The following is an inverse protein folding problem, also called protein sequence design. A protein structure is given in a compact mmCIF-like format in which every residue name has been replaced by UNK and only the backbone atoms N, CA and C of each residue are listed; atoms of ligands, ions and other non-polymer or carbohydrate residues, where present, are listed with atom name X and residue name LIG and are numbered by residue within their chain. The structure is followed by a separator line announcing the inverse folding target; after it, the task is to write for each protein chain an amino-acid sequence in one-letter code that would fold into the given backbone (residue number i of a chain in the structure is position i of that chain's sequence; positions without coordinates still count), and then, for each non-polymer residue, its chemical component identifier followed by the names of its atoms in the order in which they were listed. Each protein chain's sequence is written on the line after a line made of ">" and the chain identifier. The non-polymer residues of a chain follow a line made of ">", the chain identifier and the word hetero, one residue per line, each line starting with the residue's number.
data_IF_007878994614
#
_entry.id   IF_007878994614
#
_cell.length_a   1.000
_cell.length_b   1.000
_cell.length_c   1.000
_cell.angle_alpha   90.00
_cell.angle_beta   90.00
_cell.angle_gamma   90.00
#
_symmetry.space_group_name_H-M   'P 1'
#
loop_
_entity.id
_entity.type
_entity.pdbx_description
1 polymer ?
#
# COMPACT_ATOMS: atom_id res chain seq x y z
N UNK A 1 2.10 -31.33 -13.08
CA UNK A 1 3.09 -30.21 -12.69
C UNK A 1 2.88 -29.54 -11.46
N UNK A 2 4.00 -29.82 -10.44
CA UNK A 2 3.99 -28.79 -9.44
C UNK A 2 4.83 -27.85 -9.48
N UNK A 3 4.39 -26.48 -10.20
CA UNK A 3 5.02 -25.47 -9.56
C UNK A 3 3.76 -24.27 -9.44
N UNK A 4 4.14 -24.01 -8.23
CA UNK A 4 4.20 -23.07 -7.60
C UNK A 4 4.11 -23.30 -5.66
N UNK A 5 5.32 -22.92 -5.27
CA UNK A 5 5.16 -22.65 -3.85
C UNK A 5 6.46 -21.40 -2.82
N UNK A 6 7.05 -21.25 -4.10
CA UNK A 6 8.23 -20.57 -4.19
C UNK A 6 7.66 -19.09 -4.36
N UNK A 7 6.62 -18.57 -4.94
CA UNK A 7 6.08 -16.88 -5.03
C UNK A 7 5.67 -16.57 -3.83
N UNK A 8 5.00 -17.39 -3.15
CA UNK A 8 4.21 -16.86 -2.22
C UNK A 8 4.79 -16.43 -0.79
N UNK A 9 6.25 -16.28 -0.40
CA UNK A 9 6.63 -15.94 0.84
C UNK A 9 7.43 -14.57 0.35
N UNK A 10 7.70 -14.54 -0.37
CA UNK A 10 8.29 -12.79 -0.73
C UNK A 10 7.29 -12.28 -1.03
N UNK A 11 5.74 -12.28 -1.90
CA UNK A 11 5.37 -11.99 -1.93
C UNK A 11 4.64 -11.34 -0.50
N UNK A 12 4.40 -12.33 0.30
CA UNK A 12 3.86 -12.03 1.66
C UNK A 12 4.91 -10.84 2.40
N UNK A 13 6.06 -10.97 2.54
CA UNK A 13 7.17 -10.43 2.86
C UNK A 13 7.12 -9.09 2.80
N UNK A 14 7.26 -8.81 1.18
CA UNK A 14 6.54 -7.84 0.85
C UNK A 14 5.59 -7.12 1.14
N UNK A 15 4.18 -7.93 1.18
CA UNK A 15 3.26 -7.13 1.76
C UNK A 15 3.36 -6.63 3.00
N UNK A 16 4.30 -7.15 3.74
CA UNK A 16 4.30 -6.58 5.41
C UNK A 16 5.16 -5.62 5.77
N UNK A 17 6.20 -5.45 4.62
CA UNK A 17 7.06 -4.35 4.89
C UNK A 17 6.75 -2.96 4.04
N UNK A 18 6.20 -3.42 2.82
CA UNK A 18 5.83 -1.87 2.10
C UNK A 18 4.74 -1.12 2.72
N UNK A 19 4.09 -1.40 3.20
CA UNK A 19 2.99 -0.69 4.07
C UNK A 19 3.67 0.25 5.07
N UNK A 20 4.47 -0.34 5.66
CA UNK A 20 5.15 0.29 6.94
C UNK A 20 6.44 1.26 6.28
N UNK A 21 6.65 1.34 5.32
CA UNK A 21 7.54 2.03 4.80
C UNK A 21 6.94 3.11 3.85
N UNK A 22 5.78 2.90 3.51
CA UNK A 22 4.36 3.66 2.89
C UNK A 22 3.61 4.38 3.38
N UNK A 23 3.62 4.30 4.53
CA UNK A 23 2.74 4.75 5.75
C UNK A 23 2.24 6.18 5.62
N UNK A 24 3.05 6.83 5.21
CA UNK A 24 2.86 8.57 5.19
C UNK A 24 2.72 8.76 4.13
N UNK A 25 2.46 7.89 2.62
CA UNK A 25 1.80 7.98 1.29
C UNK A 25 0.72 7.10 1.14
N UNK A 26 -0.56 7.70 0.68
CA UNK A 26 -1.54 6.78 0.93
C UNK A 26 -1.59 6.87 -0.53
N UNK A 27 -1.21 7.74 -1.69
CA UNK A 27 -0.83 7.76 -2.96
C UNK A 27 0.09 6.20 -3.32
N UNK A 28 1.15 6.01 -2.69
CA UNK A 28 2.04 5.02 -2.50
C UNK A 28 1.55 3.47 -2.35
N UNK A 29 0.77 3.66 -1.34
CA UNK A 29 -0.09 2.72 -0.76
C UNK A 29 -0.83 2.30 -1.59
N UNK A 30 -2.13 2.82 -2.22
CA UNK A 30 -3.16 2.74 -3.43
C UNK A 30 -2.38 1.86 -4.57
N UNK A 31 -1.29 2.78 -4.59
CA UNK A 31 -0.89 1.74 -6.38
C UNK A 31 -0.27 0.81 -5.95
N UNK A 32 0.67 0.89 -4.74
CA UNK A 32 0.90 -0.52 -4.33
C UNK A 32 0.03 -1.69 -4.24
N UNK A 33 -1.23 -1.66 -3.68
CA UNK A 33 -2.21 -2.34 -3.27
C UNK A 33 -2.78 -2.36 -4.61
N UNK A 34 -3.10 -1.58 -5.53
CA UNK A 34 -3.91 -1.41 -6.97
C UNK A 34 -5.46 -1.11 -6.78
N UNK A 35 -5.74 -0.03 -5.51
CA UNK A 35 -7.07 0.26 -4.97
C UNK A 35 -7.25 1.37 -6.61
N UNK A 36 -8.57 1.59 -6.41
CA UNK A 36 -9.32 2.85 -7.47
C UNK A 36 -8.94 4.18 -6.76
N UNK A 37 -8.79 4.24 -5.43
CA UNK A 37 -8.70 5.64 -4.88
C UNK A 37 -7.44 6.44 -4.90
N UNK A 38 -6.54 5.94 -6.04
CA UNK A 38 -5.47 6.79 -6.93
C UNK A 38 -5.65 6.23 -8.06
N UNK A 39 -5.43 7.43 -9.27
CA UNK A 39 -5.56 7.31 -10.26
C UNK A 39 -6.69 7.73 -10.99
N UNK A 40 -8.11 6.90 -10.61
CA UNK A 40 -9.13 7.05 -10.91
C UNK A 40 -10.01 8.03 -10.30
N UNK A 41 -9.95 7.93 -8.97
CA UNK A 41 -10.05 8.62 -7.67
C UNK A 41 -9.21 8.97 -7.43
N UNK A 42 -9.38 10.48 -6.68
CA UNK A 42 -7.79 11.26 -6.52
C UNK A 42 -8.12 11.47 -4.49
N UNK A 43 -8.66 10.80 -3.92
CA UNK A 43 -9.19 10.73 -2.31
C UNK A 43 -7.69 10.32 -1.75
N UNK A 44 -7.22 9.72 -2.03
CA UNK A 44 -5.66 8.94 -1.65
C UNK A 44 -4.99 10.58 -1.12
N UNK A 45 -4.56 11.32 -1.89
CA UNK A 45 -4.33 12.50 -1.26
C UNK A 45 -5.13 13.24 -0.51
N UNK A 46 -6.24 13.32 -0.57
CA UNK A 46 -7.49 14.06 0.21
C UNK A 46 -7.13 13.20 1.62
N UNK A 47 -7.16 12.57 1.51
CA UNK A 47 -7.10 11.22 2.88
C UNK A 47 -5.80 11.61 3.55
N UNK A 48 -4.19 11.64 2.40
CA UNK A 48 -3.16 11.88 3.66
C UNK A 48 -3.18 13.41 3.75
N UNK A 49 -4.15 14.21 3.52
CA UNK A 49 -3.88 15.72 4.52
C UNK A 49 -4.44 15.61 5.34
N UNK A 50 -5.98 14.49 5.51
CA UNK A 50 -6.96 14.86 6.68
C UNK A 50 -6.48 13.96 7.57
N UNK A 51 -5.67 12.88 7.28
CA UNK A 51 -5.17 11.22 8.39
C UNK A 51 -3.36 12.04 8.93
N UNK A 52 -2.99 12.79 8.26
CA UNK A 52 -1.72 13.12 8.80
C UNK A 52 -1.46 13.53 10.38
N UNK A 53 -2.86 14.21 10.83
CA UNK A 53 -2.58 14.75 11.74
C UNK A 53 -3.02 13.42 12.91
N UNK A 54 -3.16 12.18 12.40
CA UNK A 54 -3.76 10.94 13.17
C UNK A 54 -2.52 10.08 13.14
N UNK A 55 -1.45 10.64 12.14
CA UNK A 55 -0.63 9.32 12.11
C UNK A 55 0.99 9.77 13.24
N UNK A 56 0.95 8.61 14.16
CA UNK A 56 1.25 8.95 15.52
C UNK A 56 3.21 8.74 15.21
N UNK A 57 3.30 8.54 14.04
CA UNK A 57 4.86 7.86 13.48
C UNK A 57 5.05 7.80 11.83
#
# INVERSE_FOLDING_TARGET
>A
MIISNKFNLFSRIRQQIMPFIYRKDLRKLAIFYGTDKWNSHWYAQHYNVHFAPLSVF
#
